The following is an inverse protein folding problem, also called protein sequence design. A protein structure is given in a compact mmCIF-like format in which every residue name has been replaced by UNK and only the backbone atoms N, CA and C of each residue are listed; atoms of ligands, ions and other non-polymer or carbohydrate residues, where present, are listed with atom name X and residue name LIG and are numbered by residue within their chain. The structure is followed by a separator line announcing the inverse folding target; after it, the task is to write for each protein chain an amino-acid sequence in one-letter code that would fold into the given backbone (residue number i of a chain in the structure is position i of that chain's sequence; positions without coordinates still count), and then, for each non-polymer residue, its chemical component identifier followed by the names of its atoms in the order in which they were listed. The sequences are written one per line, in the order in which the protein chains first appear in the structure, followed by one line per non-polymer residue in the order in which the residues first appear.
data_IF_810950880234
#
_entry.id   IF_810950880234
#
_cell.length_a   1.000
_cell.length_b   1.000
_cell.length_c   1.000
_cell.angle_alpha   90.00
_cell.angle_beta   90.00
_cell.angle_gamma   90.00
#
_symmetry.space_group_name_H-M   'P 1'
#
loop_
_entity.id
_entity.type
_entity.pdbx_description
1 polymer ?
#
# COMPACT_ATOMS: atom_id res chain seq x y z
N UNK A 1 -7.28 -20.30 -0.65
CA UNK A 1 -8.29 -19.59 -0.77
C UNK A 1 -9.25 -18.64 -0.04
N UNK A 2 -8.88 -18.87 1.29
CA UNK A 2 -9.20 -17.87 2.19
C UNK A 2 -8.82 -16.82 2.51
N UNK A 3 -7.04 -17.23 2.61
CA UNK A 3 -6.41 -16.04 2.83
C UNK A 3 -6.25 -15.09 1.49
N UNK A 4 -6.39 -15.55 0.47
CA UNK A 4 -6.97 -14.12 -0.94
C UNK A 4 -8.32 -13.63 -0.46
N UNK A 5 -9.14 -14.23 0.25
CA UNK A 5 -10.23 -13.63 0.82
C UNK A 5 -9.77 -12.51 1.89
N UNK A 6 -8.78 -13.19 2.48
CA UNK A 6 -8.27 -11.75 3.73
C UNK A 6 -7.64 -10.49 3.28
N UNK A 7 -6.45 -11.11 1.93
CA UNK A 7 -5.82 -9.99 1.51
C UNK A 7 -6.98 -8.81 0.27
N UNK A 8 -7.84 -9.56 -0.13
CA UNK A 8 -8.90 -8.79 -0.76
C UNK A 8 -9.63 -7.71 0.06
N UNK A 9 -9.91 -8.26 1.58
CA UNK A 9 -10.52 -7.07 2.33
C UNK A 9 -9.24 -6.71 3.01
N UNK A 10 -7.81 -6.32 2.88
CA UNK A 10 -7.06 -5.64 3.52
C UNK A 10 -6.81 -4.74 2.08
N UNK A 11 -6.81 -5.02 1.18
CA UNK A 11 -7.02 -3.92 -0.32
C UNK A 11 -8.38 -3.38 0.43
N UNK A 12 -8.94 -3.69 0.19
CA UNK A 12 -10.39 -2.60 0.27
C UNK A 12 -10.25 -1.66 1.51
N UNK A 13 -10.06 -2.34 2.57
CA UNK A 13 -9.69 -1.40 3.58
C UNK A 13 -8.71 -0.33 3.44
N UNK A 14 -7.71 -0.36 2.69
CA UNK A 14 -6.86 0.29 2.46
C UNK A 14 -7.09 1.72 1.64
N UNK A 15 -7.78 1.18 0.52
CA UNK A 15 -8.35 2.63 -0.75
C UNK A 15 -10.12 2.87 -0.02
N UNK A 16 -10.54 2.29 0.49
CA UNK A 16 -12.27 2.69 0.86
C UNK A 16 -11.95 4.42 1.13
N UNK A 17 -11.44 4.44 1.91
CA UNK A 17 -11.26 6.45 2.57
C UNK A 17 -11.64 7.31 1.63
N UNK A 18 -10.99 6.81 0.47
CA UNK A 18 -10.75 7.81 -0.47
C UNK A 18 -12.41 8.10 -1.68
N UNK A 19 -13.19 6.75 -1.38
CA UNK A 19 -14.53 6.65 -2.04
C UNK A 19 -15.45 7.60 -0.85
N UNK A 20 -15.28 7.76 0.49
CA UNK A 20 -16.37 7.59 1.45
C UNK A 20 -15.64 9.22 2.07
N UNK A 21 -14.75 9.65 1.37
CA UNK A 21 -14.22 11.38 2.19
C UNK A 21 -15.02 12.12 2.22
N UNK A 22 -15.92 12.46 0.84
CA UNK A 22 -16.98 13.33 1.36
C UNK A 22 -17.81 13.12 2.26
N UNK A 23 -17.94 12.28 2.41
CA UNK A 23 -19.13 11.64 3.31
C UNK A 23 -18.68 11.66 4.99
N UNK A 24 -17.31 11.19 5.22
CA UNK A 24 -17.05 11.37 6.70
C UNK A 24 -16.60 12.86 7.16
N UNK A 25 -16.14 13.76 6.04
CA UNK A 25 -15.80 15.15 6.48
C UNK A 25 -17.78 15.57 7.14
N UNK A 26 -18.10 15.37 6.28
CA UNK A 26 -19.88 15.89 6.39
C UNK A 26 -20.53 15.43 7.64
N UNK A 27 -20.31 13.59 7.60
CA UNK A 27 -20.91 13.62 9.04
C UNK A 27 -20.18 13.34 10.56
N UNK A 28 -18.37 13.43 10.26
CA UNK A 28 -17.75 13.44 11.21
C UNK A 28 -17.45 15.02 11.80
N UNK A 29 -18.03 15.86 10.50
CA UNK A 29 -17.31 17.45 10.71
C UNK A 29 -16.08 18.02 10.89
N UNK A 30 -15.42 16.99 9.87
CA UNK A 30 -13.60 16.95 10.18
C UNK A 30 -13.46 18.02 8.71
N UNK A 31 -11.80 18.74 9.20
CA UNK A 31 -11.53 19.12 7.87
C UNK A 31 -10.66 18.07 6.97
N UNK A 32 -9.99 18.71 6.01
CA UNK A 32 -8.91 17.82 5.08
C UNK A 32 -7.70 17.13 5.83
N UNK A 33 -7.28 17.84 6.71
CA UNK A 33 -5.94 17.02 7.68
C UNK A 33 -6.80 16.52 8.42
N UNK A 34 -7.93 16.23 9.51
CA UNK A 34 -8.37 15.41 9.77
C UNK A 34 -8.57 14.04 9.67
N UNK A 35 -9.08 14.37 7.90
CA UNK A 35 -9.82 13.07 7.27
C UNK A 35 -7.95 12.49 6.57
N UNK A 36 -6.73 13.43 6.88
CA UNK A 36 -5.73 12.57 5.96
C UNK A 36 -5.08 11.85 7.35
N UNK A 37 -5.31 12.43 8.13
CA UNK A 37 -4.61 12.05 9.78
C UNK A 37 -5.58 10.55 10.06
N UNK A 38 -6.91 10.41 9.83
CA UNK A 38 -7.70 9.48 9.73
C UNK A 38 -7.42 8.25 8.61
N UNK A 39 -6.43 8.31 7.60
CA UNK A 39 -6.21 7.85 6.86
C UNK A 39 -4.79 7.05 7.20
N UNK A 40 -3.94 7.68 7.81
CA UNK A 40 -2.52 7.98 8.14
C UNK A 40 -2.57 6.81 9.29
N UNK A 41 -3.99 6.65 10.20
CA UNK A 41 -3.81 5.83 11.07
C UNK A 41 -3.44 4.32 10.70
N UNK A 42 -3.57 3.46 9.81
CA UNK A 42 -3.82 2.58 9.35
C UNK A 42 -2.53 2.60 8.88
N UNK A 43 -1.43 3.65 8.13
CA UNK A 43 -0.15 3.16 7.46
C UNK A 43 0.55 3.13 8.48
N UNK A 44 0.82 4.24 9.33
CA UNK A 44 1.54 3.92 10.91
C UNK A 44 1.80 2.89 11.06
N UNK A 45 0.83 2.13 11.23
CA UNK A 45 0.31 1.23 12.00
C UNK A 45 0.75 -0.16 11.56
N UNK A 46 0.39 -0.05 9.92
CA UNK A 46 1.03 -1.03 8.54
C UNK A 46 2.79 -1.00 8.95
N UNK A 47 3.10 0.30 8.93
CA UNK A 47 4.75 0.34 8.89
C UNK A 47 5.23 -0.01 9.68
N UNK A 48 4.89 0.28 11.58
CA UNK A 48 5.59 -0.86 12.31
C UNK A 48 5.04 -1.91 12.53
N UNK A 49 4.06 -2.58 12.03
CA UNK A 49 4.18 -4.20 11.88
C UNK A 49 4.80 -5.12 11.09
N UNK A 50 5.17 -4.30 9.53
CA UNK A 50 6.04 -4.78 8.82
C UNK A 50 6.81 -6.15 9.56
N UNK A 51 8.07 -6.37 10.53
CA UNK A 51 8.77 -7.12 11.05
C UNK A 51 7.83 -8.02 12.16
N UNK A 52 6.89 -7.32 13.30
CA UNK A 52 6.50 -7.73 14.37
C UNK A 52 5.71 -8.78 13.29
N UNK A 53 4.90 -8.89 12.50
CA UNK A 53 4.20 -9.64 11.27
C UNK A 53 5.03 -10.66 11.36
N UNK A 54 6.05 -10.53 10.61
CA UNK A 54 6.72 -11.93 10.30
C UNK A 54 6.84 -12.69 11.79
N UNK A 55 7.49 -12.22 12.54
CA UNK A 55 7.98 -12.95 14.06
C UNK A 55 6.69 -13.65 14.17
N UNK A 56 5.33 -13.05 14.27
CA UNK A 56 4.37 -13.19 14.69
C UNK A 56 3.93 -14.65 13.45
N UNK A 57 3.99 -14.84 12.66
CA UNK A 57 3.63 -15.61 11.73
C UNK A 57 5.07 -16.84 12.16
N UNK A 58 5.94 -16.64 12.35
CA UNK A 58 7.57 -17.65 12.51
C UNK A 58 6.51 -18.43 14.14
N UNK A 59 6.20 -17.54 15.34
CA UNK A 59 6.20 -18.24 16.28
C UNK A 59 4.91 -18.72 16.58
N UNK A 60 3.86 -17.92 16.02
CA UNK A 60 2.51 -18.83 16.52
C UNK A 60 1.65 -19.66 15.43
N UNK A 61 2.54 -19.21 14.83
CA UNK A 61 1.88 -19.87 12.82
C UNK A 61 1.38 -19.01 12.09
N UNK A 62 1.16 -19.59 10.39
CA UNK A 62 0.72 -18.48 10.08
C UNK A 62 -1.03 -18.25 10.04
N UNK A 63 -1.88 -19.73 10.56
CA UNK A 63 -3.17 -19.56 10.94
C UNK A 63 -3.64 -19.03 11.85
N UNK A 64 -2.85 -19.49 13.49
CA UNK A 64 -3.34 -18.50 14.16
C UNK A 64 -3.39 -16.97 14.45
N UNK A 65 -2.12 -16.34 13.56
CA UNK A 65 -1.61 -15.27 13.76
C UNK A 65 -2.75 -14.65 12.34
N UNK A 66 -2.87 -15.17 11.43
CA UNK A 66 -3.75 -14.75 10.28
C UNK A 66 -5.49 -14.32 10.74
N UNK A 67 -6.24 -15.41 12.15
CA UNK A 67 -7.08 -15.51 12.19
C UNK A 67 -7.32 -14.67 13.08
N UNK A 68 -6.71 -13.98 13.84
CA UNK A 68 -6.11 -13.07 14.88
C UNK A 68 -6.61 -11.48 14.41
N UNK A 69 -5.79 -11.98 13.46
CA UNK A 69 -5.75 -10.74 12.41
C UNK A 69 -6.92 -10.29 11.57
N UNK A 70 -7.79 -11.24 11.40
CA UNK A 70 -8.82 -10.92 10.36
C UNK A 70 -9.87 -10.28 11.62
N UNK A 71 -9.84 -11.30 12.90
CA UNK A 71 -11.06 -10.95 13.93
C UNK A 71 -10.78 -9.01 14.28
N UNK A 72 -9.37 -8.66 14.51
CA UNK A 72 -9.17 -7.33 14.93
C UNK A 72 -9.65 -6.65 14.02
N UNK A 73 -9.52 -7.17 12.57
CA UNK A 73 -10.19 -5.93 11.76
C UNK A 73 -11.13 -6.37 11.55
N UNK A 74 -11.89 -7.59 11.51
CA UNK A 74 -13.83 -6.99 11.86
C UNK A 74 -13.99 -6.41 13.28
N UNK A 75 -13.14 -6.63 14.03
CA UNK A 75 -13.37 -5.35 15.09
C UNK A 75 -13.38 -4.26 14.32
N UNK A 76 -12.28 -3.90 14.00
CA UNK A 76 -11.84 -2.66 13.73
C UNK A 76 -13.23 -2.13 12.80
N UNK A 77 -13.51 -3.18 11.80
CA UNK A 77 -14.88 -2.45 10.67
C UNK A 77 -15.87 -2.42 11.37
N UNK A 78 -16.26 -2.96 12.32
CA UNK A 78 -17.41 -3.24 12.94
C UNK A 78 -17.41 -1.40 13.75
N UNK A 79 -16.26 -1.53 14.48
CA UNK A 79 -16.11 -0.09 15.35
C UNK A 79 -16.09 1.48 14.09
N UNK A 80 -15.76 0.86 12.96
CA UNK A 80 -15.60 2.15 12.33
C UNK A 80 -16.84 2.45 11.63
N UNK A 81 -17.73 1.54 11.37
CA UNK A 81 -19.21 1.35 10.71
C UNK A 81 -19.93 1.98 11.69
N UNK A 82 -19.70 2.11 13.41
CA UNK A 82 -20.57 2.71 14.52
C UNK A 82 -19.95 4.13 15.17
N UNK A 83 -18.81 4.53 14.31
CA UNK A 83 -18.26 5.59 14.72
C UNK A 83 -18.94 7.18 15.33
N UNK A 84 -18.89 7.46 15.98
CA UNK A 84 -19.82 9.09 16.52
C UNK A 84 -18.71 9.87 15.78
N UNK A 85 -17.59 9.77 16.04
CA UNK A 85 -16.91 10.77 15.88
C UNK A 85 -15.34 10.76 15.51
N UNK A 86 -14.61 11.44 15.51
CA UNK A 86 -12.99 11.30 14.55
C UNK A 86 -12.26 10.39 15.83
N UNK A 87 -12.67 10.82 16.87
CA UNK A 87 -11.64 9.87 17.50
C UNK A 87 -11.80 8.39 17.57
N UNK A 88 -13.37 7.95 17.84
CA UNK A 88 -13.77 6.55 17.35
C UNK A 88 -13.70 6.12 16.05
N UNK A 89 -13.35 6.82 15.07
CA UNK A 89 -13.43 6.48 14.00
C UNK A 89 -11.61 5.74 14.05
N UNK A 90 -10.76 6.68 14.57
CA UNK A 90 -9.24 6.80 14.28
C UNK A 90 -8.53 5.43 14.92
N UNK A 91 -9.68 5.25 16.22
CA UNK A 91 -9.35 4.05 16.91
C UNK A 91 -9.38 2.89 16.20
N UNK A 92 -10.74 2.79 15.51
CA UNK A 92 -11.62 2.08 14.67
C UNK A 92 -10.61 1.69 13.42
N UNK A 93 -9.89 2.54 13.02
CA UNK A 93 -8.97 2.73 11.88
C UNK A 93 -7.99 2.04 12.01
N UNK A 94 -7.14 2.41 13.36
CA UNK A 94 -5.98 2.12 14.02
C UNK A 94 -6.24 0.19 13.79
N UNK A 95 -7.25 -0.47 14.40
CA UNK A 95 -7.60 -1.91 14.96
C UNK A 95 -7.88 -2.43 13.33
N UNK A 96 -7.89 -1.92 12.20
CA UNK A 96 -8.05 -2.54 11.14
C UNK A 96 -6.80 -2.88 10.52
N UNK A 97 -6.14 -1.05 10.58
CA UNK A 97 -4.62 -1.64 9.98
C UNK A 97 -3.76 -2.76 10.92
N UNK A 98 -3.82 -2.13 12.33
CA UNK A 98 -3.46 -3.85 12.85
C UNK A 98 -3.98 -4.85 12.36
N UNK A 99 -5.03 -5.24 12.28
CA UNK A 99 -5.51 -6.94 11.99
C UNK A 99 -5.26 -7.04 10.70
N UNK A 100 -5.28 -6.42 9.58
CA UNK A 100 -4.58 -6.25 8.06
C UNK A 100 -3.64 -6.23 7.78
N UNK A 101 -2.20 -6.04 8.97
CA UNK A 101 -0.42 -5.90 8.70
C UNK A 101 0.07 -7.24 8.63
N UNK A 102 -0.81 -8.34 9.32
CA UNK A 102 -0.27 -9.42 8.89
C UNK A 102 -1.06 -10.29 8.22
N UNK A 103 -1.83 -9.91 7.07
CA UNK A 103 -2.64 -10.76 6.55
C UNK A 103 -1.53 -11.29 5.36
N UNK A 104 -0.55 -10.09 4.32
CA UNK A 104 0.30 -10.64 3.21
C UNK A 104 1.45 -11.78 3.31
N UNK A 105 1.98 -11.40 4.84
CA UNK A 105 2.62 -12.26 5.41
C UNK A 105 2.85 -13.59 5.50
N UNK A 106 1.55 -13.74 6.39
CA UNK A 106 1.08 -14.77 6.73
C UNK A 106 0.39 -15.89 5.44
N UNK A 107 -0.16 -15.13 4.47
CA UNK A 107 -0.90 -15.67 3.00
C UNK A 107 0.77 -16.38 2.55
N UNK A 108 1.60 -15.57 2.41
CA UNK A 108 3.10 -15.79 1.64
C UNK A 108 3.43 -17.06 2.42
N UNK A 109 3.26 -17.47 3.98
CA UNK A 109 3.95 -18.14 4.70
C UNK A 109 2.86 -19.34 4.27
N UNK A 110 1.83 -19.36 4.44
CA UNK A 110 0.78 -20.46 3.97
C UNK A 110 0.93 -21.20 2.46
N UNK A 111 1.11 -20.21 1.74
CA UNK A 111 1.70 -20.48 -0.05
C UNK A 111 3.20 -21.45 0.64
N UNK A 112 4.21 -20.86 0.62
CA UNK A 112 5.27 -21.49 0.76
C UNK A 112 4.98 -22.83 1.94
N UNK A 113 3.92 -23.29 2.56
CA UNK A 113 4.41 -24.48 3.17
C UNK A 113 3.34 -25.54 2.53
N UNK A 114 2.31 -25.02 2.04
CA UNK A 114 1.86 -26.02 0.48
C UNK A 114 1.71 -25.77 -0.52
N UNK A 115 2.60 -25.10 -1.55
CA UNK A 115 3.11 -25.14 -2.65
C UNK A 115 4.11 -25.53 -3.04
N UNK A 116 4.48 -26.28 -3.65
CA UNK A 116 5.72 -26.80 -4.23
C UNK A 116 6.54 -25.70 -4.47
N UNK A 117 7.61 -25.13 -4.86
CA UNK A 117 8.26 -24.08 -5.33
C UNK A 117 8.28 -23.69 -6.65
N UNK A 118 7.74 -24.69 -7.23
CA UNK A 118 7.71 -24.28 -9.05
C UNK A 118 5.97 -23.55 -8.82
N UNK A 119 5.16 -23.59 -8.26
CA UNK A 119 4.03 -23.25 -7.83
C UNK A 119 3.74 -22.13 -6.97
N UNK A 120 4.42 -21.86 -6.58
CA UNK A 120 4.60 -20.80 -4.98
C UNK A 120 4.20 -19.33 -5.66
N UNK A 121 4.71 -19.29 -6.64
CA UNK A 121 4.52 -17.65 -7.63
C UNK A 121 3.43 -17.78 -8.37
N UNK A 122 2.86 -18.50 -8.63
CA UNK A 122 1.34 -18.50 -9.31
C UNK A 122 0.54 -18.56 -8.39
N UNK A 123 0.77 -18.96 -7.09
CA UNK A 123 -0.14 -19.17 -5.92
C UNK A 123 -0.25 -17.77 -5.42
N UNK A 124 1.15 -17.32 -5.52
CA UNK A 124 1.30 -15.66 -5.05
C UNK A 124 0.48 -14.30 -5.90
N UNK A 125 1.00 -14.78 -7.30
CA UNK A 125 -0.01 -14.57 -8.26
C UNK A 125 -1.55 -14.11 -8.51
N UNK A 126 -2.48 -15.38 -8.30
CA UNK A 126 -3.73 -15.65 -7.81
C UNK A 126 -4.22 -14.71 -6.28
N UNK A 127 -3.56 -14.75 -5.12
CA UNK A 127 -3.57 -14.05 -4.22
C UNK A 127 -3.35 -12.59 -4.33
N UNK A 128 -2.79 -12.39 -5.60
CA UNK A 128 -2.79 -10.86 -5.74
C UNK A 128 -3.51 -10.11 -6.61
N UNK A 129 -3.96 -11.18 -7.76
CA UNK A 129 -5.36 -10.54 -8.47
C UNK A 129 -6.66 -10.55 -7.18
N UNK A 130 -6.94 -11.50 -6.16
CA UNK A 130 -7.53 -11.40 -5.23
C UNK A 130 -7.92 -9.70 -4.68
N UNK A 131 -6.91 -9.71 -3.96
CA UNK A 131 -6.33 -8.02 -3.60
C UNK A 131 -6.35 -6.35 -4.78
N UNK A 132 -6.02 -6.94 -5.37
CA UNK A 132 -6.16 -5.73 -6.69
C UNK A 132 -7.76 -6.16 -6.82
N UNK A 133 -8.62 -7.22 -6.82
CA UNK A 133 -10.35 -6.76 -6.97
C UNK A 133 -10.92 -6.54 -5.82
N UNK A 134 -10.34 -6.39 -4.51
CA UNK A 134 -10.63 -5.37 -3.08
C UNK A 134 -10.13 -4.37 -3.29
N UNK A 135 -9.38 -3.95 -3.82
CA UNK A 135 -8.79 -2.47 -4.08
C UNK A 135 -9.72 -1.81 -4.87
N UNK A 136 -10.15 -2.38 -6.29
CA UNK A 136 -11.04 -1.68 -7.19
C UNK A 136 -12.35 -1.90 -6.35
N UNK A 137 -13.23 -2.93 -5.73
CA UNK A 137 -14.42 -2.71 -4.72
C UNK A 137 -14.33 -1.76 -4.44
N UNK A 138 -12.95 -1.06 -3.31
CA UNK A 138 -13.17 0.14 -2.64
C UNK A 138 -13.14 1.65 -3.79
N UNK A 139 -13.07 1.53 -4.09
CA UNK A 139 -13.43 2.58 -5.61
C UNK A 139 -14.92 2.47 -6.14
N UNK A 140 -14.87 3.25 -7.35
CA UNK A 140 -16.25 3.25 -8.04
C UNK A 140 -17.29 2.59 -7.51
N UNK A 141 -17.47 0.81 -7.71
CA UNK A 141 -18.43 -0.04 -7.06
C UNK A 141 -18.67 0.40 -5.22
N UNK A 142 -17.68 1.03 -4.74
CA UNK A 142 -18.01 1.87 -3.22
C UNK A 142 -18.61 3.06 -3.42
N UNK A 143 -18.30 3.55 -4.26
CA UNK A 143 -18.85 4.92 -4.47
C UNK A 143 -20.09 4.77 -5.01
N UNK A 144 -20.55 4.47 -5.85
CA UNK A 144 -21.87 4.03 -6.36
C UNK A 144 -22.74 3.20 -5.02
N UNK A 145 -21.90 2.37 -4.14
CA UNK A 145 -23.09 1.37 -3.18
C UNK A 145 -23.70 2.38 -2.25
N UNK A 146 -22.90 3.48 -1.57
CA UNK A 146 -22.97 4.65 -0.77
C UNK A 146 -23.74 5.60 -1.48
N UNK A 147 -24.76 5.52 -2.53
CA UNK A 147 -25.36 6.64 -2.73
C UNK A 147 -26.95 5.93 -2.84
N UNK A 148 -26.96 4.14 -2.39
CA UNK A 148 -28.10 3.63 -1.80
C UNK A 148 -28.08 3.20 -0.49
N UNK A 149 -26.96 3.22 0.20
CA UNK A 149 -26.70 2.75 1.91
C UNK A 149 -25.30 3.77 2.20
N UNK A 150 -25.83 3.87 3.79
CA UNK A 150 -24.72 4.61 4.30
C UNK A 150 -23.28 3.99 4.36
N UNK A 151 -22.45 4.17 3.97
CA UNK A 151 -21.26 3.58 4.50
C UNK A 151 -20.87 3.16 5.48
N UNK A 152 -21.68 3.64 6.90
CA UNK A 152 -21.42 2.82 7.64
C UNK A 152 -22.43 1.31 7.62
N UNK A 153 -22.91 1.28 6.97
CA UNK A 153 -23.71 -0.30 7.03
C UNK A 153 -22.94 -1.15 5.79
N UNK A 154 -22.23 -0.27 5.16
CA UNK A 154 -21.28 -0.89 3.86
C UNK A 154 -19.61 -1.75 4.79
N UNK A 155 -19.13 -0.75 5.99
CA UNK A 155 -18.15 -1.18 6.95
C UNK A 155 -18.97 -2.18 8.24
N UNK A 156 -19.85 -1.87 8.30
CA UNK A 156 -20.49 -2.95 9.68
C UNK A 156 -20.67 -4.54 8.98
N UNK A 157 -21.54 -4.24 7.21
CA UNK A 157 -21.51 -5.99 6.57
C UNK A 157 -20.19 -6.18 6.27
N UNK A 158 -19.01 -5.45 5.97
CA UNK A 158 -17.54 -5.58 5.90
C UNK A 158 -17.15 -6.85 7.28
N UNK A 159 -17.45 -5.73 8.17
CA UNK A 159 -17.16 -6.36 9.91
C UNK A 159 -17.72 -7.83 9.84
N UNK A 160 -18.79 -7.99 9.54
CA UNK A 160 -19.37 -9.37 9.79
C UNK A 160 -19.06 -10.61 8.82
N UNK A 161 -19.00 -9.90 7.27
CA UNK A 161 -18.07 -10.70 6.76
C UNK A 161 -16.74 -11.38 6.65
N UNK A 162 -16.08 -10.08 7.84
CA UNK A 162 -14.66 -10.49 8.10
C UNK A 162 -14.64 -11.80 9.29
N UNK A 163 -15.72 -11.51 10.18
CA UNK A 163 -15.87 -12.59 11.28
C UNK A 163 -16.09 -13.75 11.04
N UNK A 164 -16.74 -14.11 10.06
CA UNK A 164 -17.57 -14.97 8.84
C UNK A 164 -16.32 -15.48 8.47
N UNK A 165 -15.24 -14.93 7.68
CA UNK A 165 -14.03 -15.31 7.17
C UNK A 165 -12.96 -15.96 8.20
N UNK A 166 -12.47 -15.02 9.29
CA UNK A 166 -11.98 -15.68 10.65
C UNK A 166 -12.44 -17.09 11.06
N UNK A 167 -13.54 -17.15 11.02
CA UNK A 167 -14.53 -18.37 11.64
C UNK A 167 -14.19 -19.77 11.08
N UNK A 168 -14.20 -18.88 9.09
CA UNK A 168 -13.51 -20.41 8.05
C UNK A 168 -11.97 -20.50 8.17
N UNK A 169 -11.52 -19.50 8.66
CA UNK A 169 -10.15 -19.54 8.53
C UNK A 169 -9.82 -20.14 9.65
N UNK A 170 -10.26 -20.29 11.05
CA UNK A 170 -9.97 -21.39 11.77
C UNK A 170 -10.25 -22.36 11.94
N UNK A 171 -11.60 -22.81 11.04
CA UNK A 171 -11.86 -24.23 11.23
C UNK A 171 -11.09 -24.92 9.73
N UNK A 172 -10.96 -24.21 8.75
CA UNK A 172 -10.36 -24.80 7.59
C UNK A 172 -8.83 -25.18 6.85
N UNK A 173 -8.17 -23.98 7.54
CA UNK A 173 -6.61 -23.75 7.13
C UNK A 173 -5.99 -24.38 8.23
N UNK A 174 -5.12 -25.20 8.08
CA UNK A 174 -3.95 -25.46 8.84
C UNK A 174 -2.78 -25.04 7.97
N UNK A 175 -1.55 -24.81 8.86
CA UNK A 175 -0.51 -24.07 9.23
C UNK A 175 0.00 -25.12 8.07
N UNK A 176 0.28 -26.56 8.04
CA UNK A 176 1.18 -27.17 6.85
C UNK A 176 0.31 -28.37 6.63
N UNK A 177 1.07 -28.76 5.29
CA UNK A 177 0.04 -30.58 5.40
C UNK A 177 0.83 -31.64 6.41
N UNK A 178 1.97 -31.10 6.71
CA UNK A 178 2.81 -32.09 8.08
C UNK A 178 2.64 -31.31 9.62
N UNK A 179 2.98 -31.78 10.44
CA UNK A 179 2.62 -31.12 12.10
C UNK A 179 4.52 -30.13 11.90
N UNK A 180 4.98 -31.06 11.66
CA UNK A 180 6.61 -30.60 11.89
C UNK A 180 7.24 -29.26 11.06
N UNK A 181 6.59 -28.22 11.11
CA UNK A 181 7.19 -26.84 10.54
C UNK A 181 8.12 -26.15 11.95
N UNK A 182 9.31 -26.04 11.52
CA UNK A 182 10.44 -25.71 12.92
C UNK A 182 9.95 -24.39 13.02
N UNK A 183 9.46 -23.76 13.86
CA UNK A 183 9.61 -22.74 14.59
C UNK A 183 10.80 -21.91 15.20
N UNK A 184 10.80 -21.13 13.62
CA UNK A 184 12.30 -20.03 13.86
C UNK A 184 12.20 -19.20 15.77
N UNK A 185 13.35 -19.72 16.11
CA UNK A 185 13.42 -18.60 17.53
C UNK A 185 13.40 -17.50 17.46
N UNK A 186 12.58 -16.65 18.22
CA UNK A 186 12.12 -15.07 18.31
C UNK A 186 13.22 -14.08 18.83
N UNK A 187 14.56 -14.63 18.87
CA UNK A 187 15.64 -14.01 18.95
C UNK A 187 16.72 -13.11 18.16
N UNK A 188 16.38 -13.58 16.92
CA UNK A 188 17.81 -13.36 16.14
C UNK A 188 17.12 -11.81 14.90
N UNK A 189 15.67 -11.53 14.89
CA UNK A 189 15.10 -10.49 14.51
C UNK A 189 16.02 -9.20 14.95
N UNK A 190 16.59 -8.78 16.06
CA UNK A 190 16.88 -7.52 16.24
C UNK A 190 18.19 -7.45 15.45
N UNK A 191 19.03 -8.04 15.43
CA UNK A 191 20.18 -8.66 14.61
C UNK A 191 20.32 -8.39 13.72
N UNK A 192 19.33 -9.02 12.48
CA UNK A 192 19.09 -9.32 11.31
C UNK A 192 18.64 -7.68 11.14
N UNK A 193 17.92 -7.00 11.57
CA UNK A 193 17.60 -5.90 11.69
C UNK A 193 18.82 -5.06 11.42
N UNK A 194 19.47 -4.75 12.73
CA UNK A 194 21.44 -3.98 12.53
C UNK A 194 21.74 -3.95 11.53
N UNK A 195 21.57 -5.17 11.20
CA UNK A 195 23.01 -5.88 10.06
C UNK A 195 22.12 -4.90 8.71
N UNK A 196 20.69 -5.06 8.44
CA UNK A 196 20.59 -4.63 7.12
C UNK A 196 20.84 -2.85 6.91
N UNK A 197 20.36 -2.38 8.22
CA UNK A 197 19.93 -1.08 8.48
C UNK A 197 21.39 -0.25 8.78
N UNK A 198 22.52 -0.95 8.99
CA UNK A 198 24.34 -1.19 8.91
C UNK A 198 24.41 -0.98 7.50
N UNK A 199 24.14 -1.54 6.38
CA UNK A 199 24.44 -1.32 4.99
C UNK A 199 23.94 0.12 4.40
N UNK A 200 24.95 0.71 4.00
CA UNK A 200 24.40 1.72 3.47
C UNK A 200 23.57 1.46 1.99
N UNK A 201 23.74 0.50 1.08
CA UNK A 201 23.16 -0.04 -0.02
C UNK A 201 21.89 -0.42 0.26
N UNK A 202 21.53 -0.61 1.43
CA UNK A 202 19.99 -0.54 2.22
C UNK A 202 18.60 0.69 1.84
N UNK A 203 19.68 1.25 1.99
CA UNK A 203 18.50 3.05 1.93
C UNK A 203 18.00 3.48 0.63
N UNK A 204 19.36 3.40 -0.24
CA UNK A 204 18.74 3.92 -1.66
C UNK A 204 16.95 3.40 -2.24
N UNK A 205 17.18 1.72 -2.31
CA UNK A 205 16.22 1.12 -2.17
C UNK A 205 14.60 1.51 -1.20
N UNK A 206 15.12 1.92 0.14
CA UNK A 206 13.90 2.07 0.97
C UNK A 206 13.35 3.81 0.71
N UNK A 207 14.48 4.25 -0.10
CA UNK A 207 13.84 5.89 -0.23
C UNK A 207 13.21 6.18 -1.31
N UNK A 208 13.32 5.06 -2.50
CA UNK A 208 12.76 4.63 -3.70
C UNK A 208 11.55 4.17 -3.55
N UNK A 209 11.17 3.08 -2.62
CA UNK A 209 9.55 2.72 -2.20
C UNK A 209 9.18 4.13 -1.20
N UNK A 210 10.00 4.54 -0.14
CA UNK A 210 9.39 5.87 0.49
C UNK A 210 8.33 6.88 -0.55
N UNK A 211 9.58 7.17 -1.52
CA UNK A 211 9.06 8.38 -2.25
C UNK A 211 7.54 7.91 -3.23
N UNK A 212 7.84 7.06 -4.07
CA UNK A 212 6.95 6.75 -5.11
C UNK A 212 5.66 6.04 -4.23
N UNK A 213 6.06 4.63 -3.87
CA UNK A 213 4.77 4.36 -3.23
C UNK A 213 4.30 4.76 -2.59
N UNK A 214 4.91 5.51 -1.80
CA UNK A 214 4.28 6.34 -0.39
C UNK A 214 3.16 7.42 -1.29
N UNK A 215 3.96 8.38 -2.21
CA UNK A 215 2.35 9.13 -3.21
C UNK A 215 1.59 8.59 -3.81
N UNK A 216 1.89 7.56 -4.81
CA UNK A 216 0.93 6.37 -5.27
C UNK A 216 0.04 6.14 -4.28
N UNK A 217 0.27 5.60 -2.73
CA UNK A 217 -0.70 5.22 -2.06
C UNK A 217 -1.18 6.24 -1.35
N UNK A 218 -0.88 7.33 -1.38
CA UNK A 218 -1.72 8.45 -1.29
C UNK A 218 -2.45 8.86 -1.91
N UNK A 219 -2.10 9.01 -3.26
CA UNK A 219 -2.94 9.70 -4.24
C UNK A 219 -4.24 8.62 -4.32
N UNK A 220 -3.86 6.89 -4.64
CA UNK A 220 -4.86 6.42 -4.74
C UNK A 220 -6.03 5.89 -3.61
N UNK A 221 -5.19 5.86 -2.07
CA UNK A 221 -6.19 5.42 -1.22
C UNK A 221 -6.74 6.56 -0.82
N UNK A 222 -6.77 7.98 -0.51
CA UNK A 222 -7.33 9.29 -0.07
C UNK A 222 -7.79 9.85 -1.12
N UNK A 223 -6.53 10.85 -1.70
CA UNK A 223 -6.71 12.22 -2.39
C UNK A 223 -7.19 12.09 -4.06
N UNK A 224 -7.01 11.39 -4.90
CA UNK A 224 -7.50 11.14 -6.09
C UNK A 224 -9.26 11.66 -6.34
N UNK A 225 -9.97 10.89 -5.55
CA UNK A 225 -11.28 11.11 -5.82
C UNK A 225 -11.49 12.52 -5.14
N UNK A 226 -11.12 13.23 -3.67
CA UNK A 226 -11.38 14.94 -3.54
C UNK A 226 -11.18 15.75 -4.73
N UNK A 227 -9.77 15.39 -4.85
CA UNK A 227 -9.07 15.96 -5.88
C UNK A 227 -10.10 16.11 -7.15
N UNK A 228 -10.50 14.88 -8.10
CA UNK A 228 -10.93 15.24 -9.12
C UNK A 228 -12.68 15.44 -8.99
N UNK A 229 -13.11 15.14 -7.62
CA UNK A 229 -14.33 16.24 -7.89
C UNK A 229 -14.17 17.76 -7.46
N UNK A 230 -13.31 18.20 -6.60
CA UNK A 230 -13.52 19.29 -6.28
C UNK A 230 -12.57 20.49 -7.86
N UNK A 231 -11.57 19.85 -7.97
CA UNK A 231 -10.61 20.32 -8.93
C UNK A 231 -11.46 20.43 -10.35
N UNK A 232 -12.29 18.85 -10.57
CA UNK A 232 -12.78 18.92 -11.99
C UNK A 232 -14.24 18.80 -11.78
N UNK A 233 -14.87 19.17 -11.04
CA UNK A 233 -16.21 18.78 -11.03
C UNK A 233 -17.18 17.63 -10.90
N UNK A 234 -16.32 16.54 -10.83
CA UNK A 234 -16.47 15.24 -11.32
C UNK A 234 -17.45 14.76 -10.27
N UNK A 235 -18.79 13.46 -10.49
CA UNK A 235 -19.51 12.83 -9.38
C UNK A 235 -18.26 11.98 -8.77
N UNK A 236 -19.32 11.99 -7.41
CA UNK A 236 -17.61 10.88 -6.77
C UNK A 236 -17.44 9.32 -7.31
N UNK A 237 -18.91 9.07 -8.24
CA UNK A 237 -18.50 7.31 -9.32
C UNK A 237 -17.55 7.74 -10.30
N UNK A 238 -17.73 8.78 -10.94
CA UNK A 238 -16.89 9.06 -11.83
C UNK A 238 -15.37 9.00 -11.48
N UNK A 239 -15.32 9.80 -10.37
CA UNK A 239 -13.71 10.37 -9.73
C UNK A 239 -13.29 8.52 -9.42
N UNK A 240 -13.97 8.06 -8.96
CA UNK A 240 -13.60 6.78 -8.34
C UNK A 240 -13.75 5.59 -9.56
N UNK A 241 -13.78 6.18 -10.99
CA UNK A 241 -13.43 5.17 -12.27
C UNK A 241 -12.46 5.66 -12.60
N UNK A 242 -11.86 6.77 -12.30
CA UNK A 242 -10.22 7.33 -12.80
C UNK A 242 -8.96 6.67 -11.57
N UNK A 243 -9.79 6.52 -10.36
CA UNK A 243 -9.06 5.72 -9.60
C UNK A 243 -8.47 4.22 -9.85
N UNK A 244 -9.92 3.61 -10.36
CA UNK A 244 -9.62 2.45 -10.41
C UNK A 244 -8.88 2.02 -11.99
N UNK A 245 -9.37 3.14 -12.75
CA UNK A 245 -8.45 2.85 -14.48
C UNK A 245 -6.86 3.05 -13.52
N UNK A 246 -6.51 3.54 -12.65
CA UNK A 246 -4.54 3.70 -12.33
C UNK A 246 -4.45 2.37 -11.81
N UNK A 247 -5.53 1.64 -10.66
CA UNK A 247 -4.98 0.80 -10.00
C UNK A 247 -5.12 -0.80 -11.10
N UNK A 248 -5.94 -0.55 -12.40
CA UNK A 248 -5.84 -1.37 -13.14
C UNK A 248 -4.73 -1.33 -14.01
N UNK A 249 -4.28 -0.19 -14.70
CA UNK A 249 -2.68 -0.27 -15.35
C UNK A 249 -1.76 -0.35 -14.47
N UNK A 250 -1.82 -0.34 -12.90
CA UNK A 250 -0.51 -0.60 -11.92
C UNK A 250 -0.69 -1.97 -11.75
N UNK A 251 -1.57 -2.97 -12.20
CA UNK A 251 -1.60 -4.03 -11.96
C UNK A 251 -1.29 -4.78 -13.04
N UNK A 252 -1.60 -4.17 -14.08
CA UNK A 252 -0.97 -5.24 -15.62
C UNK A 252 0.51 -4.57 -15.71
N UNK A 253 1.29 -3.46 -15.09
CA UNK A 253 2.40 -2.56 -15.35
C UNK A 253 3.38 -3.86 -14.28
N UNK A 254 2.98 -4.17 -12.90
CA UNK A 254 3.43 -5.25 -12.39
C UNK A 254 4.56 -6.08 -13.41
N UNK A 255 3.67 -6.93 -13.55
CA UNK A 255 4.77 -8.21 -14.01
C UNK A 255 5.28 -7.97 -15.41
N UNK A 256 4.91 -6.94 -15.88
CA UNK A 256 5.56 -6.43 -17.00
C UNK A 256 6.90 -5.79 -16.70
N UNK A 257 7.16 -5.05 -15.79
CA UNK A 257 8.16 -4.49 -15.84
C UNK A 257 9.13 -5.34 -14.52
N UNK A 258 8.45 -6.13 -14.11
CA UNK A 258 9.15 -7.40 -13.40
C UNK A 258 10.06 -7.88 -14.21
N UNK A 259 9.42 -8.67 -15.16
CA UNK A 259 9.87 -9.49 -16.53
C UNK A 259 10.66 -8.48 -17.44
N UNK A 260 10.56 -7.10 -17.99
CA UNK A 260 11.85 -6.61 -17.96
C UNK A 260 12.82 -6.57 -17.74
N UNK A 261 12.72 -6.06 -16.07
CA UNK A 261 14.17 -5.96 -15.54
C UNK A 261 14.99 -7.41 -15.31
N UNK A 262 13.98 -8.63 -15.33
CA UNK A 262 14.98 -9.88 -15.33
C UNK A 262 15.67 -9.95 -16.63
N UNK A 263 14.30 -9.71 -17.98
CA UNK A 263 15.42 -10.30 -19.42
C UNK A 263 15.94 -9.32 -19.36
N UNK A 264 15.92 -7.94 -19.12
CA UNK A 264 17.05 -7.14 -19.82
C UNK A 264 18.86 -7.01 -18.92
N UNK A 265 18.31 -7.86 -17.45
CA UNK A 265 19.38 -7.57 -16.47
C UNK A 265 19.84 -6.14 -15.84
N UNK A 266 18.63 -5.76 -16.38
CA UNK A 266 19.14 -4.43 -15.38
C UNK A 266 17.65 -3.65 -14.48
N UNK A 267 18.10 -3.17 -13.28
CA UNK A 267 17.32 -2.88 -12.38
C UNK A 267 17.38 -1.47 -12.55
N UNK A 268 18.54 -0.59 -11.90
CA UNK A 268 18.82 1.26 -12.00
C UNK A 268 18.15 1.58 -13.15
N UNK A 269 18.22 1.40 -14.37
CA UNK A 269 18.27 2.21 -15.81
C UNK A 269 15.86 2.27 -15.60
N UNK A 270 15.59 1.31 -15.05
CA UNK A 270 14.14 0.78 -15.08
C UNK A 270 13.76 1.98 -13.61
N UNK A 271 14.41 1.71 -12.79
CA UNK A 271 13.58 2.79 -11.81
C UNK A 271 13.81 3.62 -11.55
N UNK A 272 14.89 4.23 -12.55
CA UNK A 272 15.44 5.93 -13.05
C UNK A 272 13.99 6.10 -14.05
N UNK A 273 13.88 5.71 -15.15
CA UNK A 273 12.83 6.00 -16.26
C UNK A 273 11.10 6.23 -15.51
N UNK A 274 10.91 4.86 -14.54
CA UNK A 274 9.91 4.65 -13.55
C UNK A 274 9.75 6.02 -12.63
N UNK A 275 10.30 5.90 -12.15
CA UNK A 275 10.65 7.75 -11.13
C UNK A 275 10.36 8.47 -12.55
N UNK A 276 11.05 8.99 -13.38
CA UNK A 276 10.63 10.08 -13.72
C UNK A 276 9.16 10.47 -14.99
N UNK A 277 8.66 9.14 -14.98
CA UNK A 277 7.38 9.09 -15.24
C UNK A 277 6.81 9.08 -14.27
N UNK A 278 6.92 8.42 -13.47
CA UNK A 278 5.53 8.83 -12.00
C UNK A 278 5.52 10.47 -12.13
N UNK A 279 6.58 11.06 -11.79
CA UNK A 279 6.75 12.47 -11.72
C UNK A 279 6.23 13.77 -12.88
N UNK A 280 6.12 12.77 -13.55
CA UNK A 280 5.38 13.22 -15.18
C UNK A 280 4.19 13.28 -15.41
N UNK A 281 3.77 12.18 -15.02
CA UNK A 281 2.43 11.86 -14.51
C UNK A 281 2.25 12.75 -13.47
N UNK A 282 2.55 13.11 -12.48
CA UNK A 282 1.96 13.92 -11.42
C UNK A 282 1.74 15.18 -12.02
N UNK A 283 2.88 16.19 -13.40
CA UNK A 283 2.79 17.30 -13.77
C UNK A 283 1.19 17.11 -13.99
N UNK A 284 0.61 16.11 -14.97
CA UNK A 284 -0.37 15.99 -15.74
C UNK A 284 -1.79 16.22 -14.54
N UNK A 285 -1.35 15.72 -13.36
CA UNK A 285 -2.72 16.08 -12.70
C UNK A 285 -2.78 17.08 -11.91
N UNK A 286 -1.53 17.96 -12.07
CA UNK A 286 -1.60 18.96 -11.97
C UNK A 286 -2.26 20.18 -12.97
N UNK A 287 -2.15 19.72 -14.14
CA UNK A 287 -2.98 20.25 -14.96
C UNK A 287 -1.90 21.41 -16.28
N UNK A 288 -0.58 20.42 -16.10
CA UNK A 288 0.63 20.83 -17.22
C UNK A 288 0.76 19.56 -18.39
N UNK A 289 0.47 20.18 -19.35
CA UNK A 289 -0.62 21.21 -19.89
C UNK A 289 -1.88 20.67 -19.74
N UNK A 290 -2.69 21.99 -20.04
CA UNK A 290 -4.47 21.68 -19.53
C UNK A 290 -4.89 20.76 -19.39
N UNK A 291 -5.47 19.96 -18.71
CA UNK A 291 -6.10 18.93 -18.54
C UNK A 291 -7.66 18.72 -19.78
N UNK A 292 -7.65 17.89 -20.84
CA UNK A 292 -8.61 17.36 -21.17
C UNK A 292 -9.33 16.39 -20.62
N UNK A 293 -10.12 15.58 -20.56
CA UNK A 293 -10.97 14.36 -20.35
C UNK A 293 -9.84 13.17 -20.31
N UNK A 294 -9.40 13.44 -21.91
CA UNK A 294 -8.41 12.18 -22.55
C UNK A 294 -6.66 12.43 -21.33
N UNK A 295 -6.38 13.74 -21.27
CA UNK A 295 -5.23 14.11 -20.47
C UNK A 295 -5.48 13.56 -18.85
N UNK A 296 -6.59 13.49 -18.44
CA UNK A 296 -6.95 12.78 -17.01
C UNK A 296 -7.02 11.60 -17.05
N UNK A 297 -7.36 11.06 -17.97
CA UNK A 297 -7.14 9.29 -18.56
C UNK A 297 -5.66 8.96 -18.35
N UNK A 298 -4.99 9.83 -19.11
CA UNK A 298 -3.73 9.62 -19.71
C UNK A 298 -2.88 9.69 -18.69
N UNK A 299 -3.07 10.63 -17.48
CA UNK A 299 -2.54 10.94 -16.15
C UNK A 299 -2.71 9.36 -15.28
N UNK A 300 -3.88 8.83 -15.15
CA UNK A 300 -4.26 7.90 -14.18
C UNK A 300 -3.66 6.85 -14.92
N UNK A 301 -3.70 6.12 -15.94
CA UNK A 301 -2.68 5.48 -16.64
C UNK A 301 -1.54 5.04 -16.45
N UNK A 302 -0.59 6.60 -16.96
CA UNK A 302 0.66 6.89 -17.07
C UNK A 302 1.34 6.49 -15.50
N UNK A 303 0.48 7.06 -14.15
CA UNK A 303 0.89 6.73 -12.79
C UNK A 303 0.90 5.63 -12.55
N UNK A 304 -0.22 5.00 -13.04
CA UNK A 304 -0.65 3.49 -12.95
C UNK A 304 0.65 2.33 -13.50
N UNK A 305 0.99 2.86 -15.31
CA UNK A 305 1.96 1.98 -15.34
C UNK A 305 3.39 2.35 -14.65
N UNK A 306 3.39 3.97 -14.03
CA UNK A 306 4.98 4.18 -13.92
C UNK A 306 5.28 3.62 -12.30
N UNK A 307 4.06 4.07 -11.37
CA UNK A 307 4.31 3.57 -10.17
C UNK A 307 4.78 2.28 -9.43
N UNK A 308 5.05 0.92 -10.06
CA UNK A 308 5.61 -0.32 -9.88
C UNK A 308 6.78 -0.26 -9.99
N UNK A 309 7.72 0.88 -10.56
CA UNK A 309 8.96 0.95 -10.45
C UNK A 309 9.78 0.95 -8.72
N UNK A 310 8.87 1.01 -8.11
CA UNK A 310 9.06 1.06 -6.39
C UNK A 310 9.53 -0.41 -6.39
N UNK A 311 8.95 -1.44 -6.77
CA UNK A 311 9.01 -2.46 -6.59
C UNK A 311 10.09 -3.33 -7.09
N UNK A 312 11.09 -2.76 -7.90
CA UNK A 312 12.26 -2.71 -8.33
C UNK A 312 13.42 -2.79 -6.63
N UNK A 313 12.42 -1.68 -5.80
CA UNK A 313 13.67 -1.61 -4.61
C UNK A 313 13.77 -3.16 -3.82
N UNK A 314 12.47 -3.52 -3.67
CA UNK A 314 12.64 -5.35 -3.18
C UNK A 314 13.69 -6.14 -3.90
N UNK A 315 13.49 -6.15 -5.04
CA UNK A 315 14.56 -6.73 -5.63
C UNK A 315 16.18 -6.29 -4.92
N UNK A 316 16.25 -5.07 -4.91
CA UNK A 316 17.51 -4.73 -5.29
C UNK A 316 17.72 -4.66 -3.45
N UNK A 317 16.89 -4.20 -2.61
CA UNK A 317 17.13 -4.87 -1.50
C UNK A 317 17.65 -6.21 -0.62
N UNK A 318 17.28 -6.98 -1.54
CA UNK A 318 17.41 -8.52 -0.94
C UNK A 318 18.93 -8.61 -1.76
N UNK A 319 19.24 -8.63 -2.84
CA UNK A 319 20.50 -8.19 -4.01
C UNK A 319 21.53 -7.63 -2.82
N UNK A 320 21.56 -6.73 -2.34
CA UNK A 320 22.85 -5.58 -1.76
C UNK A 320 22.46 -6.13 -0.47
N UNK A 321 22.35 -7.41 0.00
CA UNK A 321 22.40 -7.87 1.81
C UNK A 321 22.38 -9.28 2.08
N UNK A 322 22.73 -9.69 2.84
CA UNK A 322 22.99 -11.22 2.54
C UNK A 322 21.91 -11.87 2.71
N UNK A 323 22.34 -12.83 1.67
CA UNK A 323 21.14 -13.79 1.39
C UNK A 323 19.87 -14.22 2.64
N UNK A 324 20.76 -14.75 3.57
CA UNK A 324 20.30 -15.55 4.76
C UNK A 324 19.05 -14.21 5.43
N UNK A 325 19.17 -12.96 4.98
CA UNK A 325 18.25 -11.67 5.75
C UNK A 325 17.55 -11.14 4.48
N UNK A 326 17.60 -11.35 3.37
CA UNK A 326 16.96 -10.93 2.09
C UNK A 326 15.32 -10.62 2.74
N UNK A 327 14.66 -10.95 3.90
CA UNK A 327 13.24 -10.95 4.21
C UNK A 327 13.42 -9.66 4.73
N UNK A 328 14.06 -10.13 5.95
CA UNK A 328 15.00 -8.25 6.74
C UNK A 328 14.81 -7.28 5.81
N UNK A 329 15.53 -7.24 4.75
CA UNK A 329 16.13 -6.35 3.86
C UNK A 329 14.57 -5.56 3.12
N UNK A 330 14.08 -6.55 2.62
CA UNK A 330 12.35 -6.56 1.98
C UNK A 330 12.02 -5.40 2.43
N UNK A 331 11.60 -6.45 3.92
CA UNK A 331 10.58 -5.77 4.81
C UNK A 331 10.58 -3.95 5.34
N UNK A 332 12.48 -3.66 5.39
CA UNK A 332 13.21 -2.41 5.53
C UNK A 332 12.88 -1.73 4.28
N UNK A 333 12.84 -2.01 3.09
CA UNK A 333 12.44 -1.06 1.66
C UNK A 333 11.01 -1.10 2.09
N UNK A 334 10.06 -2.01 2.31
CA UNK A 334 8.74 -1.35 2.26
C UNK A 334 8.11 -0.58 3.01
N UNK A 335 8.61 -0.84 4.36
CA UNK A 335 8.83 -0.05 5.55
C UNK A 335 8.74 1.63 5.12
N UNK A 336 9.34 2.13 4.40
CA UNK A 336 9.37 3.15 3.79
C UNK A 336 7.72 3.72 2.63
N UNK A 337 7.37 3.06 2.42
CA UNK A 337 6.06 3.12 1.24
C UNK A 337 5.09 3.23 2.46
N UNK A 338 4.61 2.31 3.42
CA UNK A 338 3.69 3.24 4.42
C UNK A 338 4.41 3.77 4.97
N UNK A 339 5.19 3.97 5.94
CA UNK A 339 5.70 5.46 6.74
C UNK A 339 5.23 6.61 5.25
N UNK A 340 6.20 7.12 4.17
CA UNK A 340 5.70 7.74 3.71
C UNK A 340 4.32 8.23 3.34
N UNK A 341 3.43 7.26 3.00
CA UNK A 341 1.90 7.18 2.99
C UNK A 341 1.40 7.68 4.35
N UNK A 342 1.66 7.17 5.99
CA UNK A 342 1.33 7.97 6.99
C UNK A 342 1.20 9.34 7.18
N UNK A 343 2.82 9.66 6.67
CA UNK A 343 3.20 10.93 6.37
C UNK A 343 2.65 12.15 5.68
N UNK A 344 2.34 11.59 4.47
CA UNK A 344 1.87 12.48 3.15
C UNK A 344 0.35 12.51 3.22
N UNK A 345 -0.36 11.80 3.84
CA UNK A 345 -1.76 11.81 3.83
C UNK A 345 -2.27 13.26 4.47
N UNK A 346 -1.61 13.18 5.96
CA UNK A 346 -1.97 14.38 6.43
C UNK A 346 -1.36 15.87 6.52
N UNK A 347 -0.63 15.50 5.79
CA UNK A 347 0.85 16.64 5.26
C UNK A 347 -0.44 17.42 4.12
N UNK A 348 -0.77 16.64 3.05
CA UNK A 348 -1.99 16.85 1.88
C UNK A 348 -2.72 17.38 2.36
N UNK A 349 -3.67 16.96 3.30
CA UNK A 349 -5.00 17.47 4.03
C UNK A 349 -4.79 18.93 4.88
N UNK A 350 -3.32 18.72 5.73
CA UNK A 350 -3.05 20.26 6.27
C UNK A 350 -2.65 21.56 5.19
N UNK A 351 -2.18 20.81 4.11
CA UNK A 351 -2.12 22.35 3.25
C UNK A 351 -3.30 22.44 2.68
N UNK A 352 -4.34 21.31 2.12
CA UNK A 352 -5.66 21.80 1.36
C UNK A 352 -6.53 22.58 2.74
N UNK A 353 -6.31 22.22 3.77
CA UNK A 353 -6.66 23.29 5.11
C UNK A 353 -6.46 24.62 4.82
N UNK A 354 -5.08 24.69 4.70
CA UNK A 354 -4.64 26.11 4.75
C UNK A 354 -4.74 26.90 3.24
N UNK A 355 -4.78 26.19 2.22
CA UNK A 355 -5.59 27.33 1.22
C UNK A 355 -7.24 27.74 1.20
N UNK A 356 -7.83 26.80 2.33
CA UNK A 356 -9.37 27.13 1.62
C UNK A 356 -9.56 28.22 2.94
N UNK A 357 -9.01 28.56 3.73
CA UNK A 357 -9.11 29.75 4.34
C UNK A 357 -10.20 29.74 5.66
N UNK A 358 -10.44 28.42 5.57
CA UNK A 358 -11.25 27.66 7.02
C UNK A 358 -13.01 27.44 6.21
N UNK A 359 -12.95 27.74 4.97
CA UNK A 359 -14.00 27.33 4.26
C UNK A 359 -14.20 26.16 4.21
N UNK A 360 -15.22 25.13 4.74
CA UNK A 360 -15.84 24.25 4.72
C UNK A 360 -16.01 23.57 3.04
N UNK A 361 -14.99 22.78 2.44
CA UNK A 361 -15.10 22.19 0.94
C UNK A 361 -13.87 22.31 0.08
N UNK A 362 -13.03 22.93 0.38
CA UNK A 362 -11.46 23.44 -0.26
C UNK A 362 -11.65 24.12 -1.39
N UNK A 363 -10.71 24.98 -2.01
CA UNK A 363 -10.75 25.71 -3.24
C UNK A 363 -10.28 24.74 -4.22
N UNK A 364 -10.44 24.76 -5.84
CA UNK A 364 -9.48 23.98 -6.58
C UNK A 364 -7.78 23.92 -6.43
N UNK A 365 -7.73 25.10 -5.77
CA UNK A 365 -6.16 25.37 -5.92
C UNK A 365 -5.67 24.90 -4.84
N UNK A 366 -6.54 24.91 -3.47
CA UNK A 366 -6.14 24.42 -2.19
C UNK A 366 -5.81 22.62 -2.76
N UNK A 367 -6.42 22.13 -3.65
CA UNK A 367 -6.37 20.67 -3.68
C UNK A 367 -5.12 20.77 -4.74
N UNK A 368 -4.73 21.47 -5.82
CA UNK A 368 -3.90 21.38 -6.74
C UNK A 368 -2.63 21.33 -6.08
N UNK A 369 -2.40 22.01 -5.00
CA UNK A 369 -1.09 22.45 -3.61
C UNK A 369 -0.64 21.20 -3.69
N UNK A 370 -2.11 20.72 -2.31
CA UNK A 370 -2.24 19.31 -1.75
C UNK A 370 -1.35 18.09 -2.83
N UNK A 371 -1.84 18.21 -4.45
CA UNK A 371 -1.32 17.04 -5.45
C UNK A 371 0.53 17.71 -5.38
N UNK A 372 0.56 19.19 -5.35
CA UNK A 372 1.70 19.55 -5.84
C UNK A 372 2.69 18.83 -4.87
N UNK A 373 2.30 18.28 -3.25
CA UNK A 373 3.13 18.39 -2.40
C UNK A 373 3.54 16.97 -2.95
N UNK A 374 2.80 15.49 -3.24
CA UNK A 374 2.88 14.62 -3.88
C UNK A 374 4.10 14.65 -5.34
N UNK A 375 3.68 15.50 -6.12
CA UNK A 375 4.64 15.68 -7.30
C UNK A 375 6.41 16.21 -6.86
N UNK A 376 6.08 17.31 -5.93
CA UNK A 376 7.38 17.88 -4.93
C UNK A 376 8.14 16.50 -4.55
N UNK A 377 7.64 15.41 -3.62
CA UNK A 377 8.00 14.45 -3.12
C UNK A 377 8.55 13.48 -4.27
N UNK A 378 7.87 13.14 -4.84
CA UNK A 378 8.08 11.90 -6.14
C UNK A 378 9.74 12.09 -6.65
N UNK A 379 10.45 13.72 -6.65
CA UNK A 379 11.64 13.64 -6.71
C UNK A 379 12.78 13.12 -6.38
N UNK A 380 12.71 13.01 -5.12
CA UNK A 380 13.11 12.15 -3.75
C UNK A 380 13.12 10.74 -4.42
N UNK A 381 12.35 10.15 -5.16
CA UNK A 381 12.32 8.88 -5.73
C UNK A 381 13.26 8.80 -6.91
N UNK A 382 13.72 10.13 -7.66
CA UNK A 382 14.29 10.57 -8.66
C UNK A 382 16.06 10.32 -8.19
N UNK A 383 16.17 10.97 -7.49
CA UNK A 383 17.14 10.98 -6.59
C UNK A 383 17.86 9.32 -5.76
N UNK A 384 17.10 8.68 -5.57
CA UNK A 384 17.31 7.75 -4.63
C UNK A 384 17.14 6.77 -5.65
N UNK A 385 16.78 6.30 -6.96
CA UNK A 385 16.85 5.77 -8.28
C UNK A 385 18.19 5.70 -8.83
N UNK A 386 18.89 7.73 -9.05
CA UNK A 386 20.02 7.20 -9.25
C UNK A 386 21.21 6.67 -8.47
N UNK A 387 20.96 6.73 -7.28
CA UNK A 387 21.87 5.86 -6.06
C UNK A 387 21.49 4.43 -5.64
N UNK A 388 20.38 3.76 -6.73
CA UNK A 388 20.83 2.26 -6.66
C UNK A 388 22.33 1.59 -7.08
N UNK A 389 22.38 0.62 -6.80
CA UNK A 389 23.09 -0.50 -6.49
C UNK A 389 22.62 -1.08 -7.99
N UNK A 390 23.26 -1.09 -9.36
CA UNK A 390 22.78 -1.59 -10.53
C UNK A 390 23.32 -3.44 -10.41
N UNK A 391 22.36 -4.41 -9.92
CA UNK A 391 22.62 -6.08 -9.47
C UNK A 391 22.71 -6.46 -10.51
N UNK A 392 22.11 -6.14 -11.96
CA UNK A 392 22.31 -7.01 -13.16
C UNK A 392 21.20 -8.70 -12.60
N UNK A 393 20.22 -8.23 -11.03
CA UNK A 393 19.56 -9.68 -10.70
C UNK A 393 20.57 -10.55 -9.98
N UNK A 394 21.81 -10.07 -9.69
CA UNK A 394 22.63 -10.94 -8.64
C UNK A 394 22.57 -10.91 -7.28
N UNK A 395 22.69 -11.23 -6.69
CA UNK A 395 23.38 -11.24 -5.04
C UNK A 395 24.70 -10.66 -5.27
N UNK A 396 25.09 -8.97 -4.49
CA UNK A 396 26.20 -8.58 -4.95
C UNK A 396 26.70 -8.28 -3.53
N UNK A 397 26.57 -8.82 -2.47
CA UNK A 397 26.61 -8.68 -1.16
C UNK A 397 28.27 -8.86 -1.14
N UNK A 398 28.52 -10.25 -1.34
CA UNK A 398 29.82 -11.10 -1.19
C UNK A 398 30.91 -10.43 -2.27
N UNK A 399 30.44 -9.74 -3.47
CA UNK A 399 31.38 -8.93 -4.39
C UNK A 399 31.77 -7.64 -3.43
N UNK A 400 30.51 -6.90 -2.71
CA UNK A 400 30.86 -5.89 -2.03
C UNK A 400 31.81 -5.80 -1.02
N UNK A 401 32.30 -7.02 0.10
CA UNK A 401 32.80 -7.44 1.04
C UNK A 401 34.14 -7.55 0.86
N UNK A 402 34.52 -7.83 -0.82
CA UNK A 402 35.82 -7.85 -1.07
C UNK A 402 36.21 -6.47 -1.57
N UNK A 403 35.60 -5.52 -2.02
CA UNK A 403 36.17 -4.13 -2.75
C UNK A 403 36.37 -3.57 -1.82
N UNK A 404 35.75 -4.13 -0.02
CA UNK A 404 36.05 -3.08 1.24
C UNK A 404 37.29 -3.64 1.70
N UNK A 405 38.02 -4.65 1.27
CA UNK A 405 39.28 -5.19 2.28
C UNK A 405 40.42 -4.68 1.30
#
# INVERSE_FOLDING_TARGET
MLGSGAFCLSFFHRVSIGAIAADLQHELGIGAAALGALGATYFYVYALMQVPAGVLADTLGPRATLTAGVLIAAAGSLAFGLAGGFATAAVARTLIGFGVSVIFVCMLKLHANWFAERRFATAVGVSSVAGILGALAATAPLAWLITLVSWRHVFVAIGIVSLVLAAAIWWWVRDAPEPDVRRVAAGQWRQALKEVAANPATWPPFWLTFSMSGAFMTLVSLWAVPFLVHVHGMEQVQAGIYTATTLVAFACSVPVLGWWSDRLRVRRPIAIASSVAFFASGLVWLGLPVPSTSGLVAAAVLTGLAAPGFTLSWAIAKEVNPPERAGMAIAVANIGGFLAAGILQPLVGWVVDQGTGGVAGGSADAYRLGIGVLVGWSVIGIVAATRLTETRGRNVWADRGAARR
#
